data_IF_414090941115
#
_entry.id   IF_414090941115
#
_cell.length_a   1.000
_cell.length_b   1.000
_cell.length_c   1.000
_cell.angle_alpha   90.00
_cell.angle_beta   90.00
_cell.angle_gamma   90.00
#
_symmetry.space_group_name_H-M   'P 1'
#
loop_
_entity.id
_entity.type
_entity.pdbx_description
1 polymer ?
#
# COMPACT_ATOMS: atom_id res chain seq x y z
N UNK A 1 7.03 16.77 -22.72
CA UNK A 1 6.22 15.85 -21.07
C UNK A 1 5.95 14.83 -21.90
N UNK A 2 5.61 13.82 -20.40
CA UNK A 2 5.21 12.47 -20.40
C UNK A 2 4.08 11.94 -21.07
N UNK A 3 3.17 12.92 -22.33
CA UNK A 3 1.55 12.50 -22.97
C UNK A 3 0.87 11.75 -21.59
N UNK A 4 0.94 12.21 -20.41
CA UNK A 4 0.06 11.79 -18.96
C UNK A 4 -0.77 13.30 -19.29
N UNK A 5 -1.75 13.24 -18.80
CA UNK A 5 -2.94 14.32 -18.89
C UNK A 5 -2.75 14.95 -17.63
N UNK A 6 -3.48 15.47 -16.87
CA UNK A 6 -3.54 16.13 -15.38
C UNK A 6 -3.23 15.56 -14.64
N UNK A 7 -1.81 15.25 -13.85
CA UNK A 7 -1.33 14.32 -12.97
C UNK A 7 -1.28 15.17 -11.50
N UNK A 8 -2.01 14.56 -10.31
CA UNK A 8 -2.02 15.11 -9.11
C UNK A 8 -1.08 14.61 -8.12
N UNK A 9 -0.27 15.10 -7.52
CA UNK A 9 0.74 14.77 -6.45
C UNK A 9 -0.04 13.03 -5.55
N UNK A 10 -1.47 13.79 -4.92
CA UNK A 10 -1.86 12.16 -4.64
C UNK A 10 -1.51 11.01 -5.73
N UNK A 11 -1.88 11.25 -7.27
CA UNK A 11 -1.26 9.64 -7.88
C UNK A 11 0.20 9.72 -7.90
N UNK A 12 1.12 10.72 -7.82
CA UNK A 12 2.55 10.44 -7.36
C UNK A 12 2.75 9.39 -6.05
N UNK A 13 2.48 9.90 -5.41
CA UNK A 13 2.13 9.38 -3.33
C UNK A 13 2.04 8.01 -4.25
N UNK A 14 0.84 7.71 -4.39
CA UNK A 14 0.68 6.29 -4.83
C UNK A 14 0.98 5.40 -5.47
N UNK A 15 1.51 5.65 -6.54
CA UNK A 15 2.50 5.03 -7.46
C UNK A 15 3.39 4.55 -6.76
N UNK A 16 4.62 5.75 -6.19
CA UNK A 16 5.39 5.43 -5.34
C UNK A 16 5.30 4.23 -4.19
N UNK A 17 4.35 4.66 -3.19
CA UNK A 17 4.46 3.55 -2.20
C UNK A 17 3.78 2.56 -2.61
N UNK A 18 3.33 2.04 -3.83
CA UNK A 18 2.70 0.76 -4.56
C UNK A 18 3.96 0.19 -4.69
N UNK A 19 4.81 0.96 -5.74
CA UNK A 19 6.30 0.35 -5.93
C UNK A 19 7.80 0.06 -4.67
N UNK A 20 7.34 0.67 -3.94
CA UNK A 20 8.29 0.96 -2.67
C UNK A 20 7.61 -1.03 -2.18
N UNK A 21 6.27 -1.15 -1.93
CA UNK A 21 5.81 -2.51 -1.24
C UNK A 21 5.84 -3.42 -2.48
N UNK A 22 5.95 -3.27 -3.47
CA UNK A 22 5.86 -4.77 -4.89
C UNK A 22 7.76 -4.83 -4.47
N UNK A 23 8.79 -3.72 -3.86
CA UNK A 23 10.13 -3.87 -3.95
C UNK A 23 10.55 -4.49 -2.23
N UNK A 24 9.79 -4.88 -1.56
CA UNK A 24 9.79 -5.61 -0.07
C UNK A 24 9.75 -4.50 0.58
N UNK A 25 9.74 -3.17 0.54
CA UNK A 25 9.59 -2.61 1.68
C UNK A 25 8.75 -2.39 2.37
N UNK A 26 8.76 -1.90 3.96
CA UNK A 26 7.48 -2.05 5.07
C UNK A 26 6.99 -0.75 5.08
N UNK A 27 5.44 -1.01 5.39
CA UNK A 27 4.54 0.25 5.98
C UNK A 27 5.32 1.39 6.41
N UNK A 28 6.63 1.09 7.37
CA UNK A 28 6.98 2.14 8.27
C UNK A 28 7.99 2.81 7.58
N UNK A 29 8.74 2.03 6.61
CA UNK A 29 9.83 2.94 5.78
C UNK A 29 9.22 3.54 4.37
N UNK A 30 8.51 3.30 4.04
CA UNK A 30 7.30 3.60 3.43
C UNK A 30 6.81 5.27 3.62
N UNK A 31 6.29 5.10 4.62
CA UNK A 31 5.41 6.02 5.77
C UNK A 31 6.31 7.44 6.03
N UNK A 32 8.05 7.02 6.81
CA UNK A 32 9.30 7.91 6.21
C UNK A 32 9.52 8.38 5.21
N UNK A 33 9.48 7.59 4.24
CA UNK A 33 9.77 8.36 3.23
C UNK A 33 8.55 9.52 2.26
N UNK A 34 7.68 8.96 2.19
CA UNK A 34 6.57 9.93 2.08
C UNK A 34 6.14 11.05 3.28
N UNK A 35 6.65 11.03 4.36
CA UNK A 35 6.10 11.72 5.07
C UNK A 35 5.08 11.41 6.04
N UNK A 36 4.86 10.76 6.43
CA UNK A 36 3.51 10.30 7.08
C UNK A 36 3.76 10.48 8.34
N UNK A 37 2.93 11.55 9.18
CA UNK A 37 2.57 11.94 10.24
C UNK A 37 1.91 10.37 11.14
N UNK A 38 1.17 9.68 10.47
CA UNK A 38 0.18 8.80 11.46
C UNK A 38 0.81 7.32 10.14
N UNK A 39 0.55 5.99 11.14
CA UNK A 39 0.92 5.02 10.65
C UNK A 39 -0.72 4.74 9.62
N UNK A 40 -1.67 4.82 10.10
CA UNK A 40 -2.79 5.31 9.19
C UNK A 40 -2.93 5.26 7.85
N UNK A 41 -2.33 6.48 7.90
CA UNK A 41 -2.22 7.02 6.19
C UNK A 41 -1.57 5.90 5.62
N UNK A 42 -0.36 5.20 6.05
CA UNK A 42 0.13 4.52 5.05
C UNK A 42 -0.36 2.98 5.05
N UNK A 43 -0.76 3.01 5.93
CA UNK A 43 -1.58 1.61 5.95
C UNK A 43 -2.83 1.76 5.07
N UNK A 44 -3.07 2.53 4.26
CA UNK A 44 -3.94 2.34 3.21
C UNK A 44 -3.68 1.74 1.79
N UNK A 45 -2.45 1.38 1.46
CA UNK A 45 -1.25 1.08 1.12
C UNK A 45 -1.15 -0.35 1.01
N UNK A 46 -1.37 -0.82 2.27
CA UNK A 46 -0.77 -2.51 2.50
C UNK A 46 -1.89 -3.22 1.85
N UNK A 47 -3.28 -2.74 1.42
CA UNK A 47 -3.81 -3.96 0.26
C UNK A 47 -3.51 -4.04 -1.07
N UNK A 48 -2.49 -3.60 -1.50
CA UNK A 48 -1.65 -3.73 -2.79
C UNK A 48 -1.01 -5.04 -2.51
N UNK A 49 -0.46 -5.36 -1.51
CA UNK A 49 0.50 -6.55 -0.89
C UNK A 49 -0.09 -7.66 -0.41
N UNK A 50 -0.63 -8.07 -1.53
CA UNK A 50 -1.20 -9.25 -1.36
C UNK A 50 -1.41 -11.09 -1.01
N UNK A 51 0.16 -10.34 -1.20
CA UNK A 51 0.94 -12.16 -0.86
C UNK A 51 1.17 -12.02 0.72
N UNK A 52 1.70 -11.00 1.11
CA UNK A 52 1.97 -11.43 2.69
C UNK A 52 0.80 -11.14 3.28
N UNK A 53 -0.36 -10.44 2.93
CA UNK A 53 -1.77 -10.71 3.17
C UNK A 53 -2.67 -11.79 3.43
N UNK A 54 -2.07 -12.61 2.30
CA UNK A 54 -2.52 -13.99 2.56
C UNK A 54 -2.14 -15.03 3.55
N UNK A 55 -0.72 -14.71 3.58
CA UNK A 55 -0.06 -15.23 5.04
C UNK A 55 -0.94 -15.52 5.96
N UNK A 56 -1.67 -14.51 6.60
CA UNK A 56 -2.00 -13.67 7.77
C UNK A 56 -3.34 -13.80 7.66
N UNK A 57 -4.08 -14.34 6.23
CA UNK A 57 -5.58 -14.19 6.21
C UNK A 57 -6.05 -15.16 6.98
N UNK A 58 -7.19 -15.54 7.84
CA UNK A 58 -7.56 -16.86 8.47
C UNK A 58 -8.55 -17.30 7.42
N UNK A 59 -8.86 -18.67 7.51
CA UNK A 59 -10.12 -19.08 6.53
C UNK A 59 -11.19 -18.61 7.16
N UNK A 60 -12.02 -18.55 5.69
CA UNK A 60 -13.53 -18.09 5.77
C UNK A 60 -13.91 -18.63 7.26
N UNK A 61 -14.43 -18.13 7.62
CA UNK A 61 -15.71 -19.14 8.51
C UNK A 61 -16.96 -19.64 8.04
N UNK A 62 -16.65 -21.21 7.53
CA UNK A 62 -17.10 -22.24 6.65
C UNK A 62 -18.13 -22.21 8.16
N UNK A 63 -20.10 -21.84 7.71
CA UNK A 63 -20.64 -21.61 8.60
C UNK A 63 -20.52 -22.19 9.52
N UNK A 64 -21.02 -22.02 10.78
CA UNK A 64 -21.04 -22.64 11.90
C UNK A 64 -22.70 -23.20 11.56
N UNK A 65 -22.28 -24.33 11.03
CA UNK A 65 -23.97 -25.49 11.11
C UNK A 65 -24.37 -25.43 12.38
#
# INVERSE_FOLDING_TARGET
>A
RAGLGRVHAHRLRHTAATELLRAGASLPEIGQLLRHRRTATTAIYAKVDRDNLRLIARPWPEGAL
#
